data_IF_111641205006
#
_entry.id   IF_111641205006
#
_cell.length_a   1.000
_cell.length_b   1.000
_cell.length_c   1.000
_cell.angle_alpha   90.00
_cell.angle_beta   90.00
_cell.angle_gamma   90.00
#
_symmetry.space_group_name_H-M   'P 1'
#
loop_
_entity.id
_entity.type
_entity.pdbx_description
1 polymer ?
#
# COMPACT_ATOMS: atom_id res chain seq x y z
N UNK A 1 20.36 -9.24 13.24
CA UNK A 1 20.79 -8.55 11.93
C UNK A 1 19.91 -7.64 10.76
N UNK A 2 19.95 -7.10 10.55
CA UNK A 2 18.98 -6.36 9.77
C UNK A 2 18.81 -7.42 8.49
N UNK A 3 16.95 -7.65 8.20
CA UNK A 3 16.15 -8.11 7.91
C UNK A 3 16.05 -7.90 6.10
N UNK A 4 15.64 -8.27 5.25
CA UNK A 4 14.96 -7.64 4.10
C UNK A 4 13.42 -7.71 3.98
N UNK A 5 12.98 -6.89 3.28
CA UNK A 5 11.02 -7.03 3.31
C UNK A 5 11.19 -6.84 1.32
N UNK A 6 9.95 -7.44 1.20
CA UNK A 6 9.71 -6.67 -0.12
C UNK A 6 8.02 -6.42 -0.14
N UNK A 7 7.94 -4.60 -0.49
CA UNK A 7 6.67 -4.04 -0.57
C UNK A 7 6.61 -3.83 -2.01
N UNK A 8 5.47 -4.07 -2.11
CA UNK A 8 4.23 -3.65 -3.50
C UNK A 8 3.37 -3.12 -2.80
N UNK A 9 2.67 -2.18 -4.11
CA UNK A 9 1.85 -1.27 -4.04
C UNK A 9 0.55 -0.88 -4.83
N UNK A 10 -0.31 -1.29 -4.77
CA UNK A 10 -1.68 -0.86 -5.73
C UNK A 10 -2.05 0.52 -5.58
N UNK A 11 -2.09 1.71 -6.54
CA UNK A 11 -2.06 3.15 -6.83
C UNK A 11 -3.71 2.86 -7.65
N UNK A 12 -4.58 4.16 -7.19
CA UNK A 12 -5.37 4.63 -7.72
C UNK A 12 -5.62 6.16 -8.44
N UNK A 13 -6.14 6.74 -9.19
CA UNK A 13 -6.28 7.89 -9.89
C UNK A 13 -7.13 8.67 -9.14
N UNK A 14 -6.42 9.87 -8.14
CA UNK A 14 -7.36 10.68 -7.64
C UNK A 14 -7.61 12.05 -8.45
N UNK A 15 -6.80 12.49 -9.35
CA UNK A 15 -7.08 14.04 -10.07
C UNK A 15 -7.46 13.77 -11.10
N UNK A 16 -8.81 14.56 -11.74
CA UNK A 16 -9.12 14.04 -13.26
C UNK A 16 -7.75 14.84 -14.12
N UNK A 17 -7.69 14.14 -15.07
CA UNK A 17 -6.92 14.66 -16.47
C UNK A 17 -5.27 14.83 -15.89
N UNK A 18 -5.40 14.33 -14.80
CA UNK A 18 -3.40 14.35 -14.22
C UNK A 18 -3.63 12.42 -13.97
N UNK A 19 -1.84 12.78 -14.22
CA UNK A 19 -1.40 11.20 -13.70
C UNK A 19 -1.01 10.97 -12.41
N UNK A 20 -2.09 12.13 -11.50
CA UNK A 20 -1.36 11.44 -10.06
C UNK A 20 -2.32 10.85 -9.16
N UNK A 21 -1.48 9.65 -8.75
CA UNK A 21 -2.17 8.67 -8.52
C UNK A 21 -1.52 8.14 -6.90
N UNK A 22 -2.39 7.87 -5.86
CA UNK A 22 -2.41 7.76 -4.78
C UNK A 22 -2.50 6.33 -4.16
N UNK A 23 -2.02 5.69 -3.29
CA UNK A 23 -1.45 4.45 -2.48
C UNK A 23 -3.24 3.98 -2.18
N UNK A 24 -3.71 3.31 -2.61
CA UNK A 24 -5.27 1.54 -2.69
C UNK A 24 -5.04 0.88 -1.88
N UNK A 25 -3.53 0.26 -1.75
CA UNK A 25 -3.05 -0.68 -1.19
C UNK A 25 -1.96 -1.43 -0.90
N UNK A 26 -1.22 -1.88 0.16
CA UNK A 26 0.22 -1.97 0.35
C UNK A 26 0.24 -3.29 0.82
N UNK A 27 1.24 -4.33 0.39
CA UNK A 27 1.50 -5.65 0.50
C UNK A 27 3.13 -5.31 1.64
N UNK A 28 3.36 -6.28 2.30
CA UNK A 28 5.03 -5.88 2.75
C UNK A 28 4.81 -7.69 3.26
N UNK A 29 5.61 -8.17 2.72
CA UNK A 29 6.55 -9.48 2.83
C UNK A 29 7.68 -9.66 3.68
N UNK A 30 7.91 -10.36 4.41
CA UNK A 30 9.75 -10.88 4.66
C UNK A 30 10.05 -11.74 3.95
N UNK A 31 11.57 -11.71 3.60
CA UNK A 31 12.26 -12.39 3.07
C UNK A 31 11.97 -13.93 3.08
N UNK A 32 11.47 -14.56 3.85
CA UNK A 32 10.60 -15.69 4.53
C UNK A 32 9.44 -16.32 3.91
N UNK A 33 8.48 -15.08 3.50
CA UNK A 33 7.17 -15.34 2.62
C UNK A 33 6.15 -14.57 3.65
N UNK A 34 6.35 -14.32 4.59
CA UNK A 34 5.66 -14.27 5.95
C UNK A 34 4.69 -12.53 5.13
N UNK A 35 3.26 -12.58 5.64
CA UNK A 35 2.79 -11.32 5.27
C UNK A 35 2.78 -10.84 6.45
N UNK A 36 3.61 -9.45 6.32
CA UNK A 36 3.57 -8.55 7.52
C UNK A 36 2.61 -7.69 8.10
N UNK A 37 2.03 -7.27 6.63
CA UNK A 37 1.35 -6.17 6.46
C UNK A 37 0.45 -6.31 4.86
N UNK A 38 -1.16 -6.56 4.80
CA UNK A 38 -1.33 -6.60 3.29
C UNK A 38 -3.03 -5.57 4.15
N UNK A 39 -3.05 -4.82 3.36
CA UNK A 39 -4.35 -3.64 3.33
C UNK A 39 -4.57 -2.75 2.62
N UNK A 40 -5.86 -2.31 2.37
CA UNK A 40 -6.85 -1.14 1.46
C UNK A 40 -6.06 -0.02 2.40
N UNK A 41 -5.96 1.19 1.74
CA UNK A 41 -5.67 2.26 2.19
C UNK A 41 -6.56 3.05 1.66
N UNK A 42 -7.19 4.48 2.75
CA UNK A 42 -8.23 5.57 1.81
C UNK A 42 -7.15 6.65 1.19
N UNK A 43 -7.41 6.91 0.16
CA UNK A 43 -6.75 8.16 -0.35
C UNK A 43 -7.29 9.55 0.42
N UNK A 44 -6.25 10.38 0.39
CA UNK A 44 -6.35 11.49 1.02
C UNK A 44 -7.63 12.69 0.05
N UNK A 45 -7.25 12.27 -1.23
CA UNK A 45 -7.89 12.77 -2.01
C UNK A 45 -9.30 11.78 -2.34
N UNK A 46 -10.77 12.72 -3.17
CA UNK A 46 -11.31 11.73 -3.91
C UNK A 46 -11.12 10.70 -4.99
N UNK A 47 -11.25 9.33 -4.96
CA UNK A 47 -11.11 8.56 -6.09
C UNK A 47 -11.98 8.83 -6.94
N UNK A 48 -10.98 9.21 -8.14
CA UNK A 48 -11.65 9.67 -9.44
C UNK A 48 -11.53 8.59 -10.52
N UNK A 49 -10.94 7.86 -10.83
CA UNK A 49 -10.54 6.24 -11.61
C UNK A 49 -9.41 5.17 -10.55
N UNK A 50 -10.26 4.22 -10.67
CA UNK A 50 -9.71 3.02 -9.51
C UNK A 50 -8.34 2.09 -10.46
N UNK A 51 -8.92 2.53 -11.91
CA UNK A 51 -7.71 1.85 -12.71
C UNK A 51 -7.66 -0.04 -12.76
N UNK A 52 -8.98 0.05 -12.11
CA UNK A 52 -9.10 -1.64 -11.67
C UNK A 52 -8.30 -2.72 -12.79
N UNK A 53 -8.59 -2.46 -14.67
CA UNK A 53 -7.46 -3.12 -15.18
C UNK A 53 -6.21 -3.41 -14.59
N UNK A 54 -5.49 -2.09 -14.03
CA UNK A 54 -4.07 -2.53 -13.62
C UNK A 54 -3.85 -2.73 -11.87
N UNK A 55 -4.78 -1.98 -11.46
CA UNK A 55 -4.19 -2.17 -9.73
C UNK A 55 -5.37 -3.16 -8.90
N UNK A 56 -6.45 -3.75 -9.99
CA UNK A 56 -7.34 -4.44 -9.29
C UNK A 56 -8.00 -4.28 -8.30
N UNK A 57 -8.38 -3.02 -7.81
CA UNK A 57 -8.96 -2.08 -6.36
C UNK A 57 -10.13 -1.88 -7.21
N UNK A 58 -11.41 -1.94 -6.67
CA UNK A 58 -12.71 -1.52 -6.60
C UNK A 58 -13.08 -0.88 -5.39
N UNK A 59 -14.15 0.18 -5.65
CA UNK A 59 -15.03 0.49 -4.78
C UNK A 59 -15.48 -0.29 -3.34
N UNK A 60 -15.85 -1.63 -3.14
CA UNK A 60 -15.81 -2.39 -2.53
C UNK A 60 -14.69 -2.51 -1.69
N UNK A 61 -13.53 -3.01 -1.85
CA UNK A 61 -12.26 -2.73 -1.08
C UNK A 61 -11.81 -1.89 -0.25
N UNK A 62 -12.63 -0.55 -0.93
CA UNK A 62 -12.55 0.79 0.45
C UNK A 62 -13.20 0.66 1.34
N UNK A 63 -14.18 -0.38 1.34
CA UNK A 63 -15.05 -0.11 2.98
C UNK A 63 -14.40 -1.19 3.83
N UNK A 64 -13.49 -1.32 3.63
CA UNK A 64 -12.41 -1.98 4.64
C UNK A 64 -10.77 -1.41 4.86
N UNK A 65 -10.76 -0.18 3.90
CA UNK A 65 -9.64 0.61 3.98
C UNK A 65 -9.52 1.39 5.32
N UNK A 66 -8.25 1.38 5.59
CA UNK A 66 -7.88 2.36 6.69
C UNK A 66 -6.88 3.31 6.31
N UNK A 67 -6.47 4.73 7.01
CA UNK A 67 -6.60 5.65 6.87
C UNK A 67 -4.63 5.36 6.18
N UNK A 68 -4.35 6.30 5.27
CA UNK A 68 -2.74 6.57 5.05
C UNK A 68 -1.86 6.20 6.49
N UNK A 69 -2.18 7.51 7.43
CA UNK A 69 -1.71 7.91 8.85
C UNK A 69 -1.35 6.46 9.43
N UNK A 70 -2.82 5.29 9.67
CA UNK A 70 -2.33 4.28 10.59
C UNK A 70 -1.77 3.24 9.63
N UNK A 71 -1.89 2.79 8.32
CA UNK A 71 -0.82 2.04 7.80
C UNK A 71 0.43 2.71 7.49
N UNK A 72 0.76 4.05 7.70
CA UNK A 72 2.05 3.99 7.81
C UNK A 72 3.10 3.54 9.43
N UNK A 73 1.85 3.92 10.54
CA UNK A 73 2.43 3.70 11.52
C UNK A 73 2.21 2.14 11.51
N UNK A 74 1.33 1.31 11.65
CA UNK A 74 1.57 -0.15 11.20
C UNK A 74 2.50 -0.76 10.70
N UNK A 75 3.22 -0.06 9.24
CA UNK A 75 4.38 -0.66 8.74
C UNK A 75 5.23 -0.46 9.50
N UNK A 76 5.52 0.89 9.89
CA UNK A 76 7.15 1.43 10.93
C UNK A 76 7.06 0.26 12.59
N UNK A 77 6.18 0.33 12.46
CA UNK A 77 5.47 -0.67 13.90
C UNK A 77 6.56 -2.19 13.49
N UNK A 78 5.92 -2.86 12.23
CA UNK A 78 6.28 -3.96 11.49
C UNK A 78 8.10 -3.97 11.23
N UNK A 79 8.57 -3.15 10.93
CA UNK A 79 9.83 -2.79 10.74
C UNK A 79 11.22 -2.81 11.72
N UNK A 80 11.38 -3.92 12.34
CA UNK A 80 12.99 -3.45 13.16
C UNK A 80 13.62 -2.59 12.26
N UNK A 81 14.08 -1.62 13.42
CA UNK A 81 14.89 -0.64 13.23
C UNK A 81 15.94 -0.96 12.29
N UNK A 82 16.55 -1.56 12.42
CA UNK A 82 17.70 -2.29 11.13
C UNK A 82 17.30 -2.71 9.77
N UNK A 83 15.78 -2.62 9.62
CA UNK A 83 15.35 -3.27 7.94
C UNK A 83 15.82 -2.66 6.91
N UNK A 84 16.16 -3.46 5.42
CA UNK A 84 16.27 -2.55 4.45
C UNK A 84 15.15 -3.43 3.32
N UNK A 85 14.66 -2.33 2.51
CA UNK A 85 13.96 -3.08 1.19
C UNK A 85 14.68 -3.90 0.16
N UNK A 86 14.26 -4.91 0.28
CA UNK A 86 15.01 -5.78 -1.01
C UNK A 86 14.76 -5.10 -2.16
N UNK A 87 15.67 -4.99 -3.14
CA UNK A 87 15.49 -4.51 -4.24
C UNK A 87 14.95 -5.25 -5.10
N UNK A 88 13.62 -4.49 -6.34
CA UNK A 88 12.65 -5.49 -6.78
C UNK A 88 13.79 -5.89 -7.95
#
# INVERSE_FOLDING_TARGET
GAGYVAIDCEMVGTEPRTWVSELARCSVVSYHGEVLFSKYVWTEMPIMDYCSLWSAITGQHMCKAISFQVAQKEILETFPSSSALAPL
#
